data_IF_522256963112
#
_entry.id   IF_522256963112
#
_cell.length_a   1.000
_cell.length_b   1.000
_cell.length_c   1.000
_cell.angle_alpha   90.00
_cell.angle_beta   90.00
_cell.angle_gamma   90.00
#
_symmetry.space_group_name_H-M   'P 1'
#
loop_
_entity.id
_entity.type
_entity.pdbx_description
1 polymer ?
#
# COMPACT_ATOMS: atom_id res chain seq x y z
N UNK A 1 -24.69 -48.11 -10.02
CA UNK A 1 -23.56 -47.70 -10.96
C UNK A 1 -23.19 -46.64 -9.76
N UNK A 2 -21.97 -47.21 -9.25
CA UNK A 2 -21.76 -46.41 -7.89
C UNK A 2 -20.11 -46.22 -8.50
N UNK A 3 -20.01 -44.68 -9.22
CA UNK A 3 -18.71 -44.10 -9.77
C UNK A 3 -17.95 -44.21 -8.48
N UNK A 4 -16.65 -44.71 -8.59
CA UNK A 4 -15.76 -44.22 -7.90
C UNK A 4 -15.46 -42.57 -7.69
N UNK A 5 -15.31 -42.28 -6.24
CA UNK A 5 -14.94 -40.72 -6.24
C UNK A 5 -13.85 -40.04 -6.43
N UNK A 6 -13.07 -40.87 -6.54
CA UNK A 6 -11.45 -40.76 -7.32
C UNK A 6 -11.33 -40.13 -8.60
N UNK A 7 -12.82 -41.63 -9.65
CA UNK A 7 -12.80 -41.14 -10.80
C UNK A 7 -13.59 -39.41 -11.08
N UNK A 8 -14.28 -39.33 -10.51
CA UNK A 8 -14.86 -38.17 -10.17
C UNK A 8 -14.19 -36.84 -10.23
N UNK A 9 -13.17 -36.82 -9.08
CA UNK A 9 -12.19 -35.78 -8.78
C UNK A 9 -10.92 -35.73 -10.07
N UNK A 10 -10.59 -36.53 -10.89
CA UNK A 10 -9.72 -36.86 -11.81
C UNK A 10 -10.44 -36.19 -13.04
N UNK A 11 -11.95 -36.30 -13.51
CA UNK A 11 -12.55 -35.58 -14.32
C UNK A 11 -12.38 -34.29 -14.09
N UNK A 12 -13.13 -33.99 -12.70
CA UNK A 12 -13.03 -32.73 -12.67
C UNK A 12 -11.57 -31.42 -12.79
N UNK A 13 -10.91 -32.48 -12.00
CA UNK A 13 -9.66 -31.69 -12.53
C UNK A 13 -8.94 -31.65 -13.82
N UNK A 14 -9.53 -32.56 -14.98
CA UNK A 14 -9.20 -32.37 -16.26
C UNK A 14 -10.30 -31.64 -16.98
N UNK A 15 -11.33 -30.94 -16.71
CA UNK A 15 -12.02 -30.12 -17.28
C UNK A 15 -11.89 -28.77 -16.60
N UNK A 16 -11.41 -28.19 -15.50
CA UNK A 16 -10.87 -26.69 -14.88
C UNK A 16 -9.44 -26.90 -16.17
N UNK A 17 -8.88 -28.18 -15.89
CA UNK A 17 -7.02 -27.89 -16.68
C UNK A 17 -7.99 -27.08 -18.30
N UNK A 18 -8.32 -28.18 -18.70
CA UNK A 18 -8.65 -27.76 -20.05
C UNK A 18 -9.86 -26.56 -19.94
N UNK A 19 -10.31 -25.98 -19.10
CA UNK A 19 -10.80 -25.01 -19.38
C UNK A 19 -10.00 -23.82 -19.16
N UNK A 20 -8.44 -23.50 -18.27
CA UNK A 20 -7.82 -22.85 -18.53
C UNK A 20 -7.29 -22.55 -19.24
N UNK A 21 -6.54 -24.29 -19.93
CA UNK A 21 -6.05 -23.87 -20.79
C UNK A 21 -6.72 -22.88 -22.09
N UNK A 22 -7.66 -23.29 -22.71
CA UNK A 22 -8.17 -22.78 -23.32
C UNK A 22 -8.48 -21.18 -23.03
N UNK A 23 -8.88 -21.16 -22.04
CA UNK A 23 -8.53 -19.00 -21.51
C UNK A 23 -7.58 -18.46 -21.93
N UNK A 24 -6.16 -19.23 -21.56
CA UNK A 24 -4.73 -18.70 -21.84
C UNK A 24 -4.98 -18.67 -23.35
N UNK A 25 -4.69 -19.81 -24.14
CA UNK A 25 -4.72 -19.85 -25.53
C UNK A 25 -5.75 -18.62 -26.13
N UNK A 26 -6.73 -18.37 -25.60
CA UNK A 26 -7.65 -17.24 -26.46
C UNK A 26 -7.39 -16.02 -26.11
N UNK A 27 -7.02 -15.78 -24.45
CA UNK A 27 -6.50 -14.39 -23.90
C UNK A 27 -5.11 -14.42 -25.34
N UNK A 28 -3.86 -15.39 -25.88
CA UNK A 28 -2.42 -14.95 -25.97
C UNK A 28 -3.19 -14.58 -27.26
N UNK A 29 -4.01 -15.10 -28.02
CA UNK A 29 -4.24 -14.97 -29.70
C UNK A 29 -4.71 -13.54 -29.94
N UNK A 30 -5.90 -12.59 -28.91
CA UNK A 30 -6.27 -11.64 -28.66
C UNK A 30 -5.02 -10.70 -28.32
N UNK A 31 -4.02 -10.62 -27.51
CA UNK A 31 -3.12 -9.89 -27.43
C UNK A 31 -1.82 -9.95 -28.38
N UNK A 32 -1.67 -10.87 -29.64
CA UNK A 32 -0.98 -11.31 -30.91
C UNK A 32 -1.62 -10.58 -31.70
N UNK A 33 -2.97 -10.50 -31.77
CA UNK A 33 -3.90 -9.37 -32.69
C UNK A 33 -3.94 -8.16 -32.35
N UNK A 34 -3.39 -7.75 -31.06
CA UNK A 34 -3.34 -6.29 -30.89
C UNK A 34 -1.72 -5.48 -31.17
N UNK A 35 -0.50 -6.59 -31.01
CA UNK A 35 0.65 -6.45 -31.43
C UNK A 35 0.75 -6.40 -33.21
N UNK A 36 -0.25 -7.03 -33.86
CA UNK A 36 -0.03 -7.03 -34.64
C UNK A 36 -0.78 -5.86 -35.34
N UNK A 37 -1.75 -5.12 -34.60
CA UNK A 37 -2.27 -3.59 -35.02
C UNK A 37 -1.76 -2.68 -34.21
N UNK A 38 -0.75 -2.53 -34.17
CA UNK A 38 0.15 -1.64 -33.46
C UNK A 38 -0.40 -1.26 -31.99
N UNK A 39 -1.25 -1.72 -31.40
CA UNK A 39 -2.04 -1.13 -30.29
C UNK A 39 -1.28 -1.36 -28.95
N UNK A 40 0.00 -2.28 -29.21
CA UNK A 40 0.49 -2.26 -27.55
C UNK A 40 1.77 -2.73 -28.15
N UNK A 41 3.09 -1.71 -26.96
CA UNK A 41 4.53 -2.00 -27.45
C UNK A 41 4.59 -3.53 -27.08
N UNK A 42 5.52 -4.17 -27.61
CA UNK A 42 6.18 -5.45 -27.71
C UNK A 42 7.33 -5.62 -26.36
N UNK A 43 7.13 -4.18 -25.63
CA UNK A 43 7.28 -4.74 -23.98
C UNK A 43 6.61 -5.24 -23.09
N UNK A 44 5.45 -4.90 -23.71
CA UNK A 44 4.07 -5.20 -22.80
C UNK A 44 3.69 -6.57 -23.04
N UNK A 45 3.84 -6.94 -24.26
CA UNK A 45 3.76 -8.54 -24.89
C UNK A 45 4.42 -9.24 -24.26
N UNK A 46 5.99 -8.88 -24.13
CA UNK A 46 6.90 -10.02 -23.36
C UNK A 46 6.43 -9.82 -21.98
N UNK A 47 6.27 -9.17 -21.49
CA UNK A 47 5.60 -8.79 -19.99
C UNK A 47 4.43 -9.92 -19.49
N UNK A 48 3.18 -9.79 -20.32
CA UNK A 48 2.39 -10.77 -20.72
C UNK A 48 2.55 -12.09 -20.82
N UNK A 49 3.57 -12.19 -21.69
CA UNK A 49 3.97 -13.94 -21.86
C UNK A 49 5.02 -14.61 -21.11
N UNK A 50 6.14 -13.96 -20.49
CA UNK A 50 6.34 -14.45 -19.10
C UNK A 50 5.52 -14.48 -18.08
N UNK A 51 4.54 -13.65 -17.55
CA UNK A 51 3.31 -13.85 -16.67
C UNK A 51 2.79 -15.32 -16.71
N UNK A 52 2.41 -15.49 -18.20
CA UNK A 52 2.07 -16.96 -18.85
C UNK A 52 2.72 -17.85 -18.60
N UNK A 53 3.66 -17.56 -18.86
CA UNK A 53 4.93 -18.69 -18.82
C UNK A 53 4.94 -19.37 -16.88
N UNK A 54 5.11 -18.23 -16.55
CA UNK A 54 5.20 -18.45 -14.86
C UNK A 54 3.84 -18.93 -14.39
N UNK A 55 2.77 -18.82 -15.12
CA UNK A 55 1.14 -19.31 -14.72
C UNK A 55 1.50 -21.28 -14.87
N UNK A 56 1.75 -21.13 -16.04
CA UNK A 56 2.53 -22.75 -16.93
C UNK A 56 3.05 -23.50 -16.03
N UNK A 57 4.27 -22.86 -15.32
CA UNK A 57 5.21 -23.87 -14.65
C UNK A 57 4.82 -24.18 -12.94
N UNK A 58 3.64 -23.62 -12.82
CA UNK A 58 3.14 -23.78 -11.45
C UNK A 58 1.99 -24.82 -11.78
N UNK A 59 1.45 -25.05 -12.79
CA UNK A 59 0.80 -26.02 -12.82
C UNK A 59 0.80 -27.65 -13.46
N UNK A 60 2.21 -27.35 -14.35
CA UNK A 60 2.94 -28.42 -14.40
C UNK A 60 3.31 -29.70 -13.59
N UNK A 61 3.49 -29.06 -12.39
CA UNK A 61 3.93 -30.27 -10.95
C UNK A 61 3.16 -30.75 -10.82
N UNK A 62 1.06 -30.67 -10.77
CA UNK A 62 0.29 -31.33 -10.33
C UNK A 62 0.29 -33.11 -11.07
N UNK A 63 1.00 -32.77 -12.18
CA UNK A 63 0.86 -34.44 -13.29
C UNK A 63 1.44 -35.17 -12.78
N UNK A 64 2.92 -35.32 -12.23
CA UNK A 64 3.80 -36.34 -12.49
C UNK A 64 4.47 -36.62 -11.22
N UNK A 65 3.67 -36.30 -10.06
CA UNK A 65 4.62 -36.22 -8.52
C UNK A 65 3.33 -37.36 -7.57
N UNK A 66 3.98 -38.64 -8.39
CA UNK A 66 3.62 -40.02 -7.72
C UNK A 66 5.30 -40.52 -7.32
N UNK A 67 5.27 -39.71 -6.30
CA UNK A 67 6.64 -40.23 -5.62
C UNK A 67 6.34 -40.34 -4.17
N UNK A 68 6.19 -41.09 -3.19
CA UNK A 68 6.04 -41.36 -2.04
C UNK A 68 7.08 -41.13 -1.02
N UNK A 69 6.86 -39.81 -0.15
CA UNK A 69 7.42 -39.07 1.32
C UNK A 69 6.67 -39.95 2.03
N UNK A 70 7.13 -41.14 3.15
CA UNK A 70 6.37 -40.74 5.17
C UNK A 70 6.88 -39.40 5.49
N UNK A 71 6.18 -39.21 5.79
CA UNK A 71 6.04 -38.58 7.43
C UNK A 71 5.30 -39.76 8.23
N UNK A 72 6.87 -39.65 9.54
CA UNK A 72 6.86 -40.04 10.75
C UNK A 72 5.51 -39.88 11.66
N UNK A 73 5.04 -40.64 11.80
CA UNK A 73 3.63 -40.36 12.93
C UNK A 73 4.62 -40.78 14.05
N UNK A 74 4.50 -39.71 15.11
CA UNK A 74 5.29 -39.51 16.67
C UNK A 74 4.00 -40.13 17.18
N UNK A 75 4.21 -41.29 17.58
CA UNK A 75 2.82 -42.10 19.02
C UNK A 75 2.77 -41.44 20.30
N UNK A 76 1.22 -41.45 20.01
CA UNK A 76 0.28 -41.43 21.22
C UNK A 76 -0.35 -42.12 21.45
N UNK A 77 -0.18 -42.59 22.86
CA UNK A 77 -0.87 -44.31 23.47
C UNK A 77 -2.38 -43.68 23.92
N UNK A 78 -3.30 -44.23 23.56
CA UNK A 78 -3.75 -44.01 25.02
C UNK A 78 -4.89 -45.13 24.38
N UNK A 79 -5.15 -46.71 24.85
CA UNK A 79 -5.96 -46.96 25.94
C UNK A 79 -7.28 -47.46 25.47
N UNK A 80 -7.79 -48.31 25.20
CA UNK A 80 -9.09 -49.00 25.38
C UNK A 80 -10.22 -48.49 26.60
N UNK A 81 -11.44 -48.21 25.90
CA UNK A 81 -12.90 -48.91 26.24
C UNK A 81 -14.04 -48.06 25.85
N UNK A 82 -15.07 -49.09 25.96
CA UNK A 82 -16.38 -48.79 24.78
C UNK A 82 -17.05 -48.22 25.30
N UNK A 83 -18.26 -47.82 24.23
CA UNK A 83 -18.99 -47.04 24.19
C UNK A 83 -20.17 -46.22 22.94
N UNK A 84 -20.88 -46.49 22.17
CA UNK A 84 -21.77 -46.34 21.43
C UNK A 84 -22.16 -45.01 21.34
N UNK A 85 -22.38 -44.77 19.99
CA UNK A 85 -23.08 -43.64 20.01
C UNK A 85 -22.53 -42.85 18.46
N UNK A 86 -24.12 -42.96 17.74
CA UNK A 86 -23.61 -42.70 15.99
C UNK A 86 -23.68 -41.28 15.74
N UNK A 87 -22.97 -40.76 14.47
CA UNK A 87 -23.55 -39.89 13.94
C UNK A 87 -22.59 -39.95 12.75
N UNK A 88 -23.10 -39.79 11.44
CA UNK A 88 -22.81 -39.71 10.08
C UNK A 88 -21.71 -38.90 9.78
N UNK A 89 -20.35 -38.76 8.92
CA UNK A 89 -19.30 -38.20 8.68
C UNK A 89 -20.23 -36.88 7.52
N UNK A 90 -20.07 -35.92 7.90
CA UNK A 90 -20.03 -34.66 7.00
C UNK A 90 -18.92 -34.75 5.94
N UNK A 91 -19.48 -34.66 5.09
CA UNK A 91 -18.33 -33.99 3.36
C UNK A 91 -18.29 -32.91 3.82
N UNK A 92 -16.83 -32.11 3.98
CA UNK A 92 -16.68 -30.57 3.86
C UNK A 92 -16.24 -30.62 2.48
N UNK A 93 -17.00 -30.09 1.81
CA UNK A 93 -17.02 -29.99 0.12
C UNK A 93 -15.85 -28.29 0.18
N UNK A 94 -14.75 -27.86 -0.17
CA UNK A 94 -14.62 -26.48 -0.61
C UNK A 94 -15.17 -25.67 -1.40
N UNK A 95 -16.17 -25.37 -1.15
CA UNK A 95 -17.00 -24.03 -2.35
C UNK A 95 -16.06 -22.89 -1.99
N UNK A 96 -16.12 -22.47 -3.12
CA UNK A 96 -15.70 -21.00 -3.13
C UNK A 96 -17.09 -20.17 -3.17
N UNK A 97 -15.97 -19.52 -2.21
CA UNK A 97 -17.21 -18.26 -2.38
C UNK A 97 -16.32 -17.01 -1.27
N UNK A 98 -16.00 -16.01 -1.45
CA UNK A 98 -17.09 -14.60 -1.85
C UNK A 98 -16.78 -13.65 -1.03
N UNK A 99 -16.62 -12.80 -1.34
CA UNK A 99 -16.28 -11.35 -0.40
C UNK A 99 -17.33 -11.10 0.18
N UNK A 100 -17.64 -10.11 0.97
CA UNK A 100 -18.18 -9.70 1.73
C UNK A 100 -18.82 -9.80 3.12
N UNK A 101 -18.34 -8.79 4.40
CA UNK A 101 -19.73 -8.38 5.07
C UNK A 101 -18.75 -7.56 6.55
N UNK A 102 -18.55 -6.98 6.83
CA UNK A 102 -19.23 -5.79 7.91
C UNK A 102 -18.77 -6.47 9.33
N UNK A 103 -18.04 -5.52 9.74
CA UNK A 103 -18.24 -5.37 11.82
C UNK A 103 -17.66 -3.94 12.01
N UNK A 104 -18.20 -2.76 12.18
CA UNK A 104 -17.72 -1.52 13.40
C UNK A 104 -18.72 -2.28 14.57
N UNK A 105 -18.08 -1.89 15.29
CA UNK A 105 -19.07 -2.38 16.67
C UNK A 105 -18.52 -1.31 17.32
N UNK A 106 -19.41 -0.12 17.17
CA UNK A 106 -19.33 0.69 18.60
C UNK A 106 -20.29 0.07 19.56
N UNK A 107 -20.08 0.10 20.87
CA UNK A 107 -20.65 -0.22 21.79
C UNK A 107 -20.73 0.46 23.22
N UNK A 108 -21.57 1.75 23.37
CA UNK A 108 -22.06 2.06 24.65
C UNK A 108 -22.78 1.78 25.31
N UNK A 109 -22.76 1.75 26.48
CA UNK A 109 -23.74 1.46 27.36
C UNK A 109 -24.10 0.62 28.79
N UNK A 110 -23.55 0.21 29.50
CA UNK A 110 -24.20 0.61 31.22
C UNK A 110 -25.03 -0.68 31.98
N UNK A 111 -23.90 -1.05 32.81
CA UNK A 111 -24.42 -1.77 33.87
C UNK A 111 -24.16 -1.07 35.32
N UNK A 112 -24.87 -0.57 35.67
CA UNK A 112 -24.18 -0.11 37.35
C UNK A 112 -24.53 -0.94 38.12
N UNK A 113 -23.79 -1.49 38.73
CA UNK A 113 -24.07 -1.80 40.49
C UNK A 113 -22.70 -1.80 41.51
N UNK A 114 -23.10 -1.46 42.89
CA UNK A 114 -22.25 -0.69 43.67
C UNK A 114 -21.92 -1.69 44.30
N UNK A 115 -21.06 -1.16 45.32
CA UNK A 115 -20.44 -1.77 46.44
C UNK A 115 -19.70 -2.90 46.92
N UNK A 116 -18.66 -2.97 47.71
CA UNK A 116 -17.69 -2.54 48.38
C UNK A 116 -16.51 -3.93 48.92
N UNK A 117 -15.38 -2.89 48.76
CA UNK A 117 -14.54 -2.92 49.76
C UNK A 117 -13.33 -3.06 49.33
N UNK A 118 -12.05 -2.47 49.99
CA UNK A 118 -10.61 -2.58 50.27
C UNK A 118 -9.01 -2.87 48.89
N UNK A 119 -8.92 -1.28 49.33
CA UNK A 119 -7.28 -1.20 49.40
C UNK A 119 -6.53 -1.90 48.47
N UNK A 120 -5.85 -1.31 46.69
CA UNK A 120 -4.99 -1.45 46.44
C UNK A 120 -4.00 -0.05 46.60
N UNK A 121 -2.63 0.24 46.31
CA UNK A 121 -2.00 1.25 46.64
C UNK A 121 -1.93 2.29 45.33
N UNK A 122 -0.99 3.30 45.48
CA UNK A 122 -1.65 4.46 44.94
C UNK A 122 -0.31 4.04 43.82
N UNK A 123 -0.22 3.94 42.49
CA UNK A 123 0.42 4.38 41.51
C UNK A 123 -0.12 5.40 40.95
N UNK A 124 0.86 6.87 41.60
CA UNK A 124 0.30 8.06 40.54
C UNK A 124 0.58 7.90 38.91
N UNK A 125 -0.40 7.37 38.38
CA UNK A 125 -1.06 7.93 36.88
C UNK A 125 0.14 9.01 36.40
N UNK A 126 0.88 9.24 35.84
CA UNK A 126 1.71 10.24 34.93
C UNK A 126 0.32 10.45 33.58
N UNK A 127 -0.32 11.62 33.97
CA UNK A 127 -1.15 12.04 32.71
C UNK A 127 -0.54 11.79 31.49
N UNK A 128 -1.87 11.13 30.58
CA UNK A 128 -1.54 10.68 29.04
C UNK A 128 -1.50 12.22 28.23
N UNK A 129 -1.13 13.42 28.72
CA UNK A 129 -1.11 14.69 28.26
C UNK A 129 -0.03 15.30 27.76
N UNK A 130 1.43 14.46 28.10
CA UNK A 130 2.83 14.45 28.53
C UNK A 130 4.07 14.34 26.95
N UNK A 131 2.69 13.13 25.67
CA UNK A 131 3.51 13.03 24.79
C UNK A 131 2.98 13.78 23.59
N UNK A 132 2.89 15.24 23.34
CA UNK A 132 1.84 15.58 22.26
C UNK A 132 2.73 17.21 21.50
N UNK A 133 3.46 17.77 22.61
CA UNK A 133 3.87 19.06 22.58
C UNK A 133 5.18 19.16 21.42
N UNK A 134 5.65 18.04 20.81
CA UNK A 134 6.99 17.96 19.68
C UNK A 134 5.85 17.66 18.54
N UNK A 135 4.76 18.11 17.86
CA UNK A 135 4.10 18.36 17.15
C UNK A 135 5.32 19.46 15.87
N UNK A 136 5.52 19.06 15.21
CA UNK A 136 6.67 19.54 14.28
C UNK A 136 6.31 20.56 13.45
N UNK A 137 6.16 21.98 14.05
CA UNK A 137 5.95 23.28 13.02
C UNK A 137 6.43 23.21 11.83
N UNK A 138 5.78 23.09 11.26
CA UNK A 138 6.40 23.26 9.38
C UNK A 138 6.13 24.23 9.21
N UNK A 139 7.10 25.16 8.95
CA UNK A 139 7.19 26.13 8.66
C UNK A 139 6.87 27.06 7.37
N UNK A 140 6.64 28.39 7.86
CA UNK A 140 5.36 28.99 6.98
C UNK A 140 5.88 28.68 5.17
N UNK A 141 5.16 28.38 4.62
CA UNK A 141 4.49 28.33 3.10
C UNK A 141 6.05 27.89 2.35
N UNK A 142 6.92 27.17 2.36
CA UNK A 142 7.66 26.68 1.30
C UNK A 142 7.19 27.09 -0.29
N UNK A 143 8.11 28.12 -0.70
CA UNK A 143 7.51 28.45 -2.47
C UNK A 143 7.99 27.83 -3.03
N UNK A 144 6.55 27.74 -3.41
CA UNK A 144 6.03 26.95 -4.71
C UNK A 144 7.00 26.56 -6.08
N UNK A 145 7.93 25.63 -5.85
CA UNK A 145 8.50 25.66 -6.92
C UNK A 145 8.28 25.65 -8.53
N UNK A 146 8.90 26.16 -9.46
CA UNK A 146 8.15 26.71 -10.28
C UNK A 146 8.35 25.34 -11.38
N UNK A 147 9.26 24.03 -11.09
CA UNK A 147 8.83 22.84 -11.80
C UNK A 147 7.44 22.45 -11.65
N UNK A 148 6.58 23.20 -10.43
CA UNK A 148 5.01 22.46 -10.10
C UNK A 148 4.05 23.16 -11.06
N UNK A 149 3.33 22.35 -11.80
CA UNK A 149 2.31 22.88 -12.59
C UNK A 149 0.99 23.70 -11.85
N UNK A 150 0.64 25.02 -12.59
CA UNK A 150 -0.54 25.53 -12.03
C UNK A 150 -1.78 24.54 -12.43
N UNK A 151 -2.49 24.73 -10.68
CA UNK A 151 -3.33 23.82 -10.80
C UNK A 151 -3.86 24.41 -9.41
N UNK A 152 -5.69 24.15 -9.64
CA UNK A 152 -6.29 24.90 -8.76
C UNK A 152 -7.13 23.88 -7.44
N UNK A 153 -6.60 22.31 -7.95
CA UNK A 153 -6.94 21.44 -6.92
C UNK A 153 -5.88 20.20 -7.06
N UNK A 154 -5.32 19.71 -5.94
CA UNK A 154 -4.58 18.39 -5.94
C UNK A 154 -5.36 17.33 -5.75
N UNK A 155 -5.54 16.09 -6.11
CA UNK A 155 -5.82 15.06 -5.88
C UNK A 155 -4.66 14.24 -4.95
N UNK A 156 -4.80 14.11 -3.95
CA UNK A 156 -3.75 13.35 -2.85
C UNK A 156 -4.15 12.00 -2.32
N UNK A 157 -3.22 11.27 -3.32
CA UNK A 157 -2.64 10.05 -2.99
C UNK A 157 -1.80 9.67 -1.95
N UNK A 158 -0.26 10.26 -1.91
CA UNK A 158 0.50 9.48 -0.44
C UNK A 158 0.43 9.99 0.26
N UNK A 159 -0.60 8.87 0.98
CA UNK A 159 -1.53 8.66 2.10
C UNK A 159 -2.89 8.54 2.46
N UNK A 160 -3.52 9.52 2.67
CA UNK A 160 -5.12 9.50 2.76
C UNK A 160 -5.96 9.74 1.93
N UNK A 161 -6.30 9.25 1.32
CA UNK A 161 -6.70 9.89 0.13
C UNK A 161 -7.64 11.11 0.17
N UNK A 162 -7.85 12.35 -0.61
CA UNK A 162 -8.31 13.72 -0.70
C UNK A 162 -8.11 14.29 -2.18
N UNK A 163 -9.06 15.31 -2.20
CA UNK A 163 -8.93 16.26 -2.44
C UNK A 163 -9.25 17.63 -2.40
N UNK A 164 -7.93 18.42 -2.52
CA UNK A 164 -7.82 20.03 -2.08
C UNK A 164 -7.61 20.77 -2.89
N UNK A 165 -7.97 22.09 -2.48
CA UNK A 165 -7.63 23.13 -3.51
C UNK A 165 -6.40 23.28 -2.97
N UNK A 166 -5.93 24.38 -3.68
CA UNK A 166 -4.44 24.81 -4.13
C UNK A 166 -4.38 25.36 -2.76
N UNK A 167 -5.02 26.13 -1.63
CA UNK A 167 -4.60 26.69 -0.76
C UNK A 167 -5.02 25.78 0.33
N UNK A 168 -5.34 24.41 0.38
CA UNK A 168 -5.46 23.15 1.18
C UNK A 168 -6.75 22.95 1.35
N UNK A 169 -7.97 23.27 1.20
CA UNK A 169 -9.09 23.24 1.80
C UNK A 169 -9.34 22.00 1.38
N UNK A 170 -10.19 21.17 1.81
CA UNK A 170 -10.82 19.70 1.59
C UNK A 170 -11.81 19.99 0.54
N UNK A 171 -12.08 19.76 -0.82
CA UNK A 171 -13.32 19.56 -1.55
C UNK A 171 -14.19 18.06 -0.75
N UNK A 172 -15.40 18.53 -0.37
CA UNK A 172 -16.81 17.82 -0.21
C UNK A 172 -16.96 17.38 -1.14
N UNK A 173 -17.19 16.02 -1.35
CA UNK A 173 -18.33 15.21 -2.28
C UNK A 173 -19.19 14.67 -1.24
N UNK A 174 -20.39 14.84 -2.37
CA UNK A 174 -21.84 14.26 -1.39
C UNK A 174 -21.38 12.50 -1.94
N UNK A 175 -21.06 12.17 -2.22
CA UNK A 175 -20.72 10.54 -2.64
C UNK A 175 -18.80 10.58 -2.26
N UNK A 176 -18.67 8.92 -1.64
CA UNK A 176 -17.12 8.96 -2.10
C UNK A 176 -16.78 8.68 -3.38
N UNK A 177 -17.81 7.64 -4.24
CA UNK A 177 -17.38 6.98 -5.78
C UNK A 177 -16.91 8.68 -6.48
N UNK A 178 -17.44 9.66 -6.11
CA UNK A 178 -17.09 10.87 -6.63
C UNK A 178 -15.93 11.61 -6.74
N UNK A 179 -15.74 11.48 -5.35
CA UNK A 179 -13.87 11.74 -4.83
C UNK A 179 -12.89 10.72 -5.58
N UNK A 180 -13.16 9.55 -5.83
CA UNK A 180 -12.79 8.10 -6.33
C UNK A 180 -12.60 8.52 -7.90
N UNK A 181 -13.65 8.67 -8.75
CA UNK A 181 -13.37 9.00 -10.23
C UNK A 181 -12.72 10.13 -10.39
N UNK A 182 -12.36 11.56 -9.30
CA UNK A 182 -11.58 12.40 -9.65
C UNK A 182 -10.24 11.85 -9.27
N UNK A 183 -10.21 11.38 -8.23
CA UNK A 183 -8.79 10.68 -7.93
C UNK A 183 -8.00 9.96 -9.40
N UNK A 184 -8.92 8.49 -10.00
CA UNK A 184 -8.99 7.70 -11.19
C UNK A 184 -8.21 9.28 -12.23
N UNK A 185 -8.76 10.04 -12.50
CA UNK A 185 -8.65 10.93 -13.37
C UNK A 185 -7.41 11.31 -13.16
N UNK A 186 -7.44 12.31 -12.77
CA UNK A 186 -5.70 12.83 -12.13
C UNK A 186 -4.92 11.16 -12.00
N UNK A 187 -4.89 10.60 -11.80
CA UNK A 187 -4.08 9.24 -11.95
C UNK A 187 -3.39 8.42 -13.46
N UNK A 188 -4.94 9.10 -14.56
CA UNK A 188 -4.61 8.77 -15.57
C UNK A 188 -4.95 9.07 -17.00
N UNK A 189 -3.69 10.34 -16.46
CA UNK A 189 -4.11 11.29 -18.14
C UNK A 189 -4.42 10.87 -18.85
N UNK A 190 -4.01 9.71 -19.65
CA UNK A 190 -3.88 9.21 -21.02
C UNK A 190 -4.93 8.66 -21.15
N UNK A 191 -6.00 8.16 -20.15
CA UNK A 191 -7.20 7.25 -20.11
C UNK A 191 -8.65 7.01 -19.64
N UNK A 192 -8.62 8.65 -19.77
CA UNK A 192 -9.53 9.92 -19.32
C UNK A 192 -11.06 9.02 -20.27
N UNK A 193 -11.71 8.23 -20.04
CA UNK A 193 -12.69 7.81 -20.74
C UNK A 193 -14.04 6.96 -19.80
N UNK A 194 -15.36 7.04 -19.87
CA UNK A 194 -16.23 6.83 -18.89
C UNK A 194 -16.09 5.28 -19.25
N UNK A 195 -16.23 4.81 -20.62
CA UNK A 195 -15.84 3.17 -20.33
C UNK A 195 -14.80 2.51 -19.43
N UNK A 196 -13.78 2.93 -19.70
CA UNK A 196 -12.65 2.56 -18.55
C UNK A 196 -12.39 3.00 -17.09
N UNK A 197 -13.26 4.25 -17.01
CA UNK A 197 -13.77 4.79 -15.75
C UNK A 197 -14.52 3.65 -14.93
N UNK A 198 -15.42 3.33 -15.61
CA UNK A 198 -16.83 2.41 -15.20
C UNK A 198 -16.16 0.78 -14.95
N UNK A 199 -15.19 0.54 -15.77
CA UNK A 199 -14.26 -1.03 -15.79
C UNK A 199 -13.63 -0.97 -14.24
N UNK A 200 -13.07 -0.19 -14.40
CA UNK A 200 -11.65 0.57 -12.86
C UNK A 200 -12.39 0.64 -11.67
N UNK A 201 -13.50 1.43 -11.75
CA UNK A 201 -13.84 1.99 -10.64
C UNK A 201 -14.61 0.61 -10.08
N UNK A 202 -15.70 0.16 -11.00
CA UNK A 202 -16.88 -0.49 -10.25
C UNK A 202 -16.37 -2.21 -10.68
N UNK A 203 -16.55 -3.19 -9.96
CA UNK A 203 -16.35 -4.44 -9.75
C UNK A 203 -17.72 -5.42 -10.99
N UNK A 204 -18.85 -4.05 -11.00
CA UNK A 204 -19.94 -4.80 -11.51
C UNK A 204 -20.47 -3.39 -12.22
N UNK A 205 -21.20 -3.92 -13.97
CA UNK A 205 -21.00 -3.03 -14.64
C UNK A 205 -22.26 -2.22 -13.63
N UNK A 206 -22.11 -0.55 -14.06
CA UNK A 206 -23.39 0.38 -13.66
C UNK A 206 -24.33 0.88 -15.04
N UNK A 207 -25.38 1.09 -14.27
CA UNK A 207 -26.45 1.74 -14.92
C UNK A 207 -26.18 3.20 -15.53
N UNK A 208 -26.07 3.80 -16.74
CA UNK A 208 -25.67 5.12 -17.56
C UNK A 208 -26.02 6.50 -16.23
N UNK A 209 -27.25 6.29 -15.23
CA UNK A 209 -27.77 7.36 -14.55
C UNK A 209 -27.26 7.22 -13.72
N UNK A 210 -26.17 6.07 -12.81
CA UNK A 210 -25.47 6.15 -11.55
C UNK A 210 -24.27 6.99 -11.92
N UNK A 211 -23.37 6.20 -13.22
CA UNK A 211 -22.76 7.08 -13.72
C UNK A 211 -22.57 8.70 -13.84
N UNK A 212 -23.57 9.21 -14.51
CA UNK A 212 -23.97 10.46 -14.26
C UNK A 212 -24.32 11.44 -13.46
N UNK A 213 -25.01 10.73 -12.31
CA UNK A 213 -24.69 11.11 -11.19
C UNK A 213 -23.78 11.60 -10.49
N UNK A 214 -22.59 10.49 -10.22
CA UNK A 214 -21.30 10.56 -10.22
C UNK A 214 -20.29 12.00 -10.63
N UNK A 215 -20.36 11.63 -12.18
CA UNK A 215 -19.89 12.67 -12.47
C UNK A 215 -20.79 14.15 -12.35
N UNK A 216 -21.84 14.55 -12.11
CA UNK A 216 -22.62 15.37 -11.80
C UNK A 216 -21.73 16.12 -10.28
N UNK A 217 -21.91 15.50 -9.20
CA UNK A 217 -22.00 15.22 -7.73
C UNK A 217 -20.12 15.65 -8.03
N UNK A 218 -19.22 14.96 -8.72
CA UNK A 218 -17.84 15.79 -8.89
C UNK A 218 -17.71 17.32 -9.25
N UNK A 219 -18.83 17.18 -10.21
CA UNK A 219 -18.51 18.89 -11.31
C UNK A 219 -19.06 19.71 -9.69
N UNK A 220 -20.34 19.27 -9.44
CA UNK A 220 -20.46 20.25 -8.38
C UNK A 220 -19.42 20.60 -7.46
N UNK A 221 -18.77 19.64 -6.47
CA UNK A 221 -18.18 19.33 -5.73
C UNK A 221 -17.21 20.70 -6.50
N UNK A 222 -16.29 20.27 -7.19
CA UNK A 222 -15.24 21.33 -7.71
C UNK A 222 -15.77 22.97 -7.95
N UNK A 223 -17.01 22.87 -8.15
CA UNK A 223 -17.32 24.31 -8.60
C UNK A 223 -17.79 25.25 -7.54
N UNK A 224 -18.13 24.38 -6.15
CA UNK A 224 -18.31 24.81 -5.09
C UNK A 224 -17.16 25.16 -4.34
N UNK A 225 -15.80 24.75 -3.95
CA UNK A 225 -15.10 24.56 -3.78
C UNK A 225 -13.93 25.56 -4.57
N UNK A 226 -13.81 25.68 -6.37
CA UNK A 226 -13.33 26.80 -6.67
C UNK A 226 -14.00 28.12 -6.94
N UNK A 227 -13.24 29.17 -7.53
CA UNK A 227 -13.96 29.91 -8.30
C UNK A 227 -13.74 30.46 -9.41
N UNK A 228 -12.75 28.91 -10.60
CA UNK A 228 -12.42 29.25 -11.88
C UNK A 228 -12.99 28.01 -12.49
N UNK A 229 -12.61 28.16 -14.07
CA UNK A 229 -13.27 27.51 -15.06
C UNK A 229 -12.14 25.71 -14.91
N UNK A 230 -11.59 25.57 -14.11
CA UNK A 230 -11.35 24.62 -14.30
C UNK A 230 -12.44 23.19 -13.28
N UNK A 231 -12.13 22.10 -13.41
CA UNK A 231 -13.16 20.93 -13.11
C UNK A 231 -13.46 19.84 -14.05
N UNK A 232 -14.14 19.21 -13.89
CA UNK A 232 -14.77 17.92 -14.89
C UNK A 232 -15.54 18.67 -16.02
N UNK A 233 -15.22 18.65 -17.17
CA UNK A 233 -16.19 19.10 -17.83
C UNK A 233 -17.28 18.68 -18.42
N UNK A 234 -18.42 18.96 -19.19
CA UNK A 234 -19.54 18.40 -19.48
C UNK A 234 -19.45 17.59 -20.76
N UNK A 235 -19.40 16.52 -21.21
CA UNK A 235 -19.20 15.85 -22.43
C UNK A 235 -20.10 15.15 -23.05
N UNK A 236 -20.84 14.79 -24.25
CA UNK A 236 -21.85 13.96 -24.83
C UNK A 236 -20.73 12.69 -25.54
N UNK A 237 -19.53 12.56 -25.16
CA UNK A 237 -19.14 11.62 -25.90
C UNK A 237 -18.33 10.58 -24.72
N UNK A 238 -17.54 9.96 -24.70
CA UNK A 238 -16.84 8.76 -24.27
C UNK A 238 -15.83 9.40 -23.58
N UNK A 239 -15.24 10.70 -23.68
CA UNK A 239 -14.58 11.37 -23.27
C UNK A 239 -14.94 12.20 -21.99
N UNK A 240 -13.71 12.22 -20.89
CA UNK A 240 -13.90 12.92 -19.45
C UNK A 240 -12.39 13.51 -19.38
N UNK A 241 -12.84 15.22 -19.96
CA UNK A 241 -11.83 16.20 -19.83
C UNK A 241 -11.93 16.60 -18.22
N UNK A 242 -11.11 16.51 -17.61
CA UNK A 242 -9.96 17.22 -16.44
C UNK A 242 -9.28 18.22 -16.72
N UNK A 243 -9.46 19.62 -15.63
CA UNK A 243 -8.81 20.69 -16.13
C UNK A 243 -8.62 20.92 -14.77
N UNK A 244 -7.41 21.81 -14.41
CA UNK A 244 -6.75 22.59 -13.13
C UNK A 244 -6.57 21.44 -11.84
N UNK A 245 -6.33 20.12 -12.10
CA UNK A 245 -6.92 18.99 -11.30
C UNK A 245 -5.10 17.95 -10.95
N UNK A 246 -4.51 18.04 -10.43
CA UNK A 246 -3.24 17.36 -10.84
C UNK A 246 -3.30 16.36 -9.40
N UNK A 247 -2.02 15.76 -9.48
CA UNK A 247 -2.03 14.78 -8.26
C UNK A 247 -0.54 14.84 -7.63
N UNK A 248 -1.01 14.67 -6.51
CA UNK A 248 0.70 14.64 -5.35
C UNK A 248 1.60 14.23 -5.79
N UNK A 249 1.55 12.90 -6.52
CA UNK A 249 2.22 11.85 -7.22
C UNK A 249 3.16 12.71 -8.44
N UNK A 250 2.37 13.42 -9.46
CA UNK A 250 2.36 14.34 -10.46
C UNK A 250 3.36 14.94 -9.86
N UNK A 251 3.14 16.29 -9.12
CA UNK A 251 4.13 16.87 -8.64
C UNK A 251 5.35 16.58 -7.73
N UNK A 252 5.45 15.64 -7.02
CA UNK A 252 6.09 14.93 -6.41
C UNK A 252 7.34 14.31 -7.55
N UNK A 253 7.08 13.93 -9.08
CA UNK A 253 7.13 13.32 -10.11
C UNK A 253 8.57 14.15 -10.56
N UNK A 254 7.40 15.66 -10.95
CA UNK A 254 8.04 16.61 -11.42
C UNK A 254 9.16 17.59 -10.45
N UNK A 255 9.09 17.60 -9.25
CA UNK A 255 10.10 17.85 -8.29
C UNK A 255 11.33 16.99 -8.34
N UNK A 256 10.95 15.42 -8.64
CA UNK A 256 12.61 14.31 -8.59
C UNK A 256 12.95 14.96 -10.10
N UNK A 257 12.08 15.14 -11.14
CA UNK A 257 12.76 14.75 -12.65
C UNK A 257 13.46 16.20 -12.77
N UNK A 258 13.12 17.55 -11.90
CA UNK A 258 13.07 19.01 -11.88
C UNK A 258 15.60 19.01 -11.14
N UNK A 259 14.79 18.01 -9.99
CA UNK A 259 15.93 18.34 -8.99
C UNK A 259 17.19 17.34 -9.63
N UNK A 260 16.89 16.54 -10.53
CA UNK A 260 17.63 15.56 -11.37
C UNK A 260 18.42 16.02 -12.39
N UNK A 261 17.80 16.88 -12.93
CA UNK A 261 18.16 17.90 -14.36
C UNK A 261 19.02 19.26 -14.21
N UNK A 262 18.65 19.72 -13.37
CA UNK A 262 19.40 20.90 -12.63
C UNK A 262 19.33 20.83 -10.99
N UNK A 263 19.94 20.47 -10.27
CA UNK A 263 20.43 19.91 -8.49
C UNK A 263 20.54 21.35 -7.87
N UNK A 264 21.71 22.11 -9.05
CA UNK A 264 21.42 23.58 -8.42
C UNK A 264 20.66 25.12 -8.48
N UNK A 265 19.69 24.38 -9.32
CA UNK A 265 18.85 25.39 -9.69
C UNK A 265 17.06 25.09 -9.07
N UNK A 266 17.59 25.05 -7.48
CA UNK A 266 16.57 24.66 -6.41
C UNK A 266 16.15 23.25 -6.69
N UNK A 267 16.79 22.45 -6.63
CA UNK A 267 16.77 21.19 -6.74
C UNK A 267 16.07 20.63 -4.99
N UNK A 268 16.99 21.12 -4.66
CA UNK A 268 16.62 20.65 -2.73
C UNK A 268 15.67 21.06 -2.27
N UNK A 269 15.22 22.35 -2.92
CA UNK A 269 13.92 23.00 -2.70
C UNK A 269 12.68 22.48 -3.29
N UNK A 270 12.91 21.92 -4.77
CA UNK A 270 11.72 21.20 -4.90
C UNK A 270 11.37 19.90 -4.37
N UNK A 271 12.65 19.16 -4.13
CA UNK A 271 12.21 17.91 -3.16
C UNK A 271 11.68 17.71 -2.17
N UNK A 272 12.06 19.10 -1.28
CA UNK A 272 11.76 19.36 0.23
C UNK A 272 9.92 19.78 0.04
N UNK A 273 9.54 20.81 -1.02
CA UNK A 273 8.04 21.11 -1.56
C UNK A 273 7.31 20.05 -1.64
N UNK A 274 7.91 18.98 -2.86
CA UNK A 274 7.23 17.59 -3.16
C UNK A 274 6.99 16.61 -2.08
N UNK A 275 8.16 16.22 -1.46
CA UNK A 275 8.05 15.38 0.00
C UNK A 275 7.24 15.87 0.71
N UNK A 276 7.01 17.06 0.95
CA UNK A 276 6.19 17.57 1.92
C UNK A 276 4.87 17.16 2.15
N UNK A 277 4.30 16.79 0.76
CA UNK A 277 2.87 16.19 0.32
C UNK A 277 2.85 14.68 0.66
N UNK A 278 3.97 14.16 1.34
CA UNK A 278 3.86 12.85 1.73
C UNK A 278 3.45 13.00 2.91
N UNK A 279 2.15 12.05 3.51
CA UNK A 279 1.07 12.09 4.67
C UNK A 279 1.22 10.74 5.21
N UNK A 280 1.49 9.77 4.49
CA UNK A 280 1.38 8.05 4.83
C UNK A 280 2.16 7.56 3.84
N UNK A 281 1.02 6.01 4.05
CA UNK A 281 1.34 4.79 3.03
C UNK A 281 0.12 5.60 1.53
N UNK A 282 0.72 5.51 0.36
CA UNK A 282 -0.02 6.08 -0.44
C UNK A 282 -1.11 4.89 -0.69
N UNK A 283 -2.76 5.74 -0.62
CA UNK A 283 -3.88 5.20 -0.89
C UNK A 283 -4.31 4.94 0.43
N UNK A 284 -3.57 5.22 1.65
CA UNK A 284 -4.15 4.78 2.97
C UNK A 284 -5.36 5.05 3.17
N UNK A 285 -6.12 4.43 3.87
CA UNK A 285 -7.67 4.28 4.17
C UNK A 285 -8.68 4.41 3.16
N UNK A 286 -8.43 3.86 1.78
CA UNK A 286 -9.20 4.06 0.79
C UNK A 286 -9.00 2.33 0.25
N UNK A 287 -10.12 2.25 -0.45
CA UNK A 287 -10.19 0.68 -1.18
C UNK A 287 -10.21 0.52 -2.40
N UNK A 288 -9.77 1.40 -3.22
CA UNK A 288 -9.46 1.75 -4.80
C UNK A 288 -8.69 -0.05 -5.29
N UNK A 289 -9.78 -0.20 -5.94
CA UNK A 289 -9.15 -1.67 -6.93
C UNK A 289 -8.15 -1.68 -7.79
N UNK A 290 -8.59 -0.33 -8.70
CA UNK A 290 -7.33 -0.04 -9.36
C UNK A 290 -6.28 0.69 -9.24
N UNK A 291 -5.94 1.09 -7.87
CA UNK A 291 -4.62 1.25 -7.14
C UNK A 291 -3.76 0.19 -7.26
N UNK A 292 -4.11 -1.38 -6.96
CA UNK A 292 -2.85 -1.84 -7.16
C UNK A 292 -3.10 -3.13 -8.22
N UNK A 293 -3.70 -3.12 -8.51
CA UNK A 293 -4.01 -3.95 -10.13
C UNK A 293 -3.61 -3.14 -11.50
N UNK A 294 -3.73 -2.16 -11.20
CA UNK A 294 -2.16 -0.97 -12.23
C UNK A 294 -0.81 -0.86 -11.98
N UNK A 295 -0.57 -1.13 -10.40
CA UNK A 295 0.94 -0.97 -10.04
C UNK A 295 0.80 0.60 -9.53
N UNK A 296 0.27 1.60 -9.41
CA UNK A 296 0.48 2.93 -9.25
C UNK A 296 0.33 3.09 -7.56
N UNK A 297 -0.34 2.14 -6.77
CA UNK A 297 0.20 2.14 -5.15
C UNK A 297 1.71 2.10 -5.01
N UNK A 298 2.20 1.08 -5.83
CA UNK A 298 4.04 0.64 -5.93
C UNK A 298 4.73 1.73 -6.70
N UNK A 299 4.34 2.39 -7.84
CA UNK A 299 4.67 3.09 -8.35
C UNK A 299 5.41 4.47 -7.61
N UNK A 300 3.97 5.07 -6.86
CA UNK A 300 4.21 6.27 -5.85
C UNK A 300 5.15 5.83 -4.52
N UNK A 301 4.98 5.04 -3.96
CA UNK A 301 5.45 4.03 -3.09
C UNK A 301 7.50 4.50 -3.71
N UNK A 302 7.71 3.67 -4.57
CA UNK A 302 8.90 3.96 -5.21
C UNK A 302 9.60 5.17 -5.68
N UNK A 303 8.77 6.22 -6.07
CA UNK A 303 8.92 7.54 -6.42
C UNK A 303 8.96 7.97 -4.98
N UNK A 304 8.40 7.87 -4.00
CA UNK A 304 8.93 8.56 -2.63
C UNK A 304 10.23 8.49 -2.02
N UNK A 305 10.14 6.67 -2.17
CA UNK A 305 11.53 6.62 -1.73
C UNK A 305 12.82 6.82 -2.64
N UNK A 306 12.79 7.03 -3.54
CA UNK A 306 13.66 7.72 -4.53
C UNK A 306 14.01 9.26 -4.08
N UNK A 307 12.85 10.10 -4.01
CA UNK A 307 13.14 11.31 -3.67
C UNK A 307 13.78 11.73 -2.57
N UNK A 308 13.21 10.96 -1.54
CA UNK A 308 13.56 10.83 0.01
C UNK A 308 15.00 10.49 -0.18
N UNK A 309 15.52 9.64 -1.03
CA UNK A 309 17.40 9.38 -0.77
C UNK A 309 17.92 10.48 -1.76
N UNK A 310 17.51 10.84 -2.85
CA UNK A 310 17.94 11.97 -3.76
C UNK A 310 18.54 13.22 -2.82
N UNK A 311 17.13 13.44 -1.70
CA UNK A 311 17.38 14.70 -0.66
C UNK A 311 17.70 14.66 0.61
N UNK A 312 18.24 12.80 0.60
CA UNK A 312 18.90 13.03 1.95
C UNK A 312 20.39 12.86 1.58
N UNK A 313 20.68 12.37 0.60
CA UNK A 313 22.32 12.55 -0.33
C UNK A 313 22.36 14.40 -0.55
N UNK A 314 21.63 14.71 -1.06
CA UNK A 314 22.11 16.45 -1.28
C UNK A 314 21.87 17.08 -0.07
N UNK A 315 21.15 16.44 1.18
CA UNK A 315 20.97 17.10 2.51
C UNK A 315 22.72 16.53 3.12
N UNK A 316 23.54 15.65 3.14
CA UNK A 316 24.55 15.12 3.44
C UNK A 316 25.48 15.98 2.64
N UNK A 317 25.65 16.03 1.76
CA UNK A 317 26.51 16.93 1.12
C UNK A 317 26.34 18.26 1.58
N UNK A 318 25.12 18.87 2.02
CA UNK A 318 25.11 20.14 2.34
C UNK A 318 25.33 20.14 3.74
N UNK A 319 25.84 18.85 4.25
CA UNK A 319 26.29 18.45 5.90
C UNK A 319 24.73 19.12 6.85
N UNK A 320 23.54 19.16 6.17
CA UNK A 320 22.83 19.43 7.01
C UNK A 320 21.97 17.80 7.43
N UNK A 321 22.76 18.03 8.78
CA UNK A 321 21.96 16.36 9.18
C UNK A 321 20.21 16.37 9.73
N UNK A 322 19.94 17.44 9.80
CA UNK A 322 18.37 17.63 10.44
C UNK A 322 17.65 17.85 9.22
N UNK A 323 18.04 17.93 7.65
CA UNK A 323 17.82 17.62 6.47
C UNK A 323 17.39 16.08 6.05
N UNK A 324 18.62 15.38 6.46
CA UNK A 324 18.92 14.23 6.09
C UNK A 324 17.34 13.21 7.35
N UNK A 325 17.75 13.49 8.36
CA UNK A 325 16.36 13.45 9.43
C UNK A 325 15.15 13.10 8.47
N UNK A 326 14.67 14.38 8.06
CA UNK A 326 13.56 14.81 7.89
C UNK A 326 12.94 14.07 6.12
N UNK A 327 14.16 14.07 5.45
CA UNK A 327 13.86 13.59 4.12
C UNK A 327 13.63 12.04 4.31
N UNK A 328 14.29 11.60 4.67
CA UNK A 328 14.43 9.81 5.61
C UNK A 328 12.52 9.76 6.21
N UNK A 329 12.63 10.74 7.38
CA UNK A 329 11.53 10.31 7.66
C UNK A 329 10.05 10.64 6.82
N UNK A 330 10.57 11.09 6.30
CA UNK A 330 9.09 11.40 4.65
C UNK A 330 8.85 10.36 4.03
N UNK A 331 9.81 9.56 3.59
CA UNK A 331 10.26 8.13 2.62
C UNK A 331 9.64 7.26 4.10
N UNK A 332 10.13 7.26 5.00
CA UNK A 332 9.29 6.17 6.15
C UNK A 332 7.81 6.25 6.58
N UNK A 333 7.82 7.38 5.80
CA UNK A 333 5.92 7.58 6.77
C UNK A 333 5.22 6.64 5.01
N UNK A 334 5.89 6.68 3.85
CA UNK A 334 5.25 6.14 2.73
C UNK A 334 5.59 4.27 3.21
N UNK A 335 6.75 4.25 3.23
CA UNK A 335 7.22 2.60 3.56
C UNK A 335 7.94 2.35 4.69
N UNK A 336 6.64 2.21 6.01
CA UNK A 336 7.09 1.87 7.03
C UNK A 336 8.68 0.63 6.62
N UNK A 337 9.23 0.69 7.40
CA UNK A 337 10.79 -0.49 6.78
C UNK A 337 11.52 -0.22 5.95
N UNK A 338 11.32 0.40 5.31
CA UNK A 338 12.23 0.58 3.99
C UNK A 338 13.91 0.45 4.65
N UNK A 339 14.65 -0.58 4.86
CA UNK A 339 15.87 -0.46 4.94
C UNK A 339 17.04 0.28 4.83
N UNK A 340 16.94 0.31 3.72
CA UNK A 340 17.78 2.10 3.27
C UNK A 340 18.04 3.08 3.59
N UNK A 341 16.59 3.78 3.53
CA UNK A 341 16.49 4.99 4.37
C UNK A 341 16.63 4.92 5.80
N UNK A 342 16.94 3.79 7.12
CA UNK A 342 16.87 3.06 7.78
C UNK A 342 18.07 3.17 8.44
N UNK A 343 19.10 2.55 7.21
CA UNK A 343 20.64 2.24 7.29
C UNK A 343 20.95 3.66 7.58
N UNK A 344 20.96 4.66 6.38
CA UNK A 344 21.12 5.85 6.15
C UNK A 344 20.65 6.81 7.75
N UNK A 345 19.56 6.67 8.64
CA UNK A 345 19.68 7.37 9.90
C UNK A 345 20.69 6.39 11.09
N UNK A 346 20.49 4.80 10.61
CA UNK A 346 21.70 4.81 11.48
C UNK A 346 23.21 4.95 11.36
N UNK A 347 23.37 5.09 10.23
CA UNK A 347 24.64 5.34 10.19
C UNK A 347 24.95 6.76 10.45
N UNK A 348 24.40 7.91 10.55
CA UNK A 348 23.89 9.03 10.43
C UNK A 348 23.79 9.34 12.31
N UNK A 349 23.11 8.56 12.93
CA UNK A 349 23.33 8.28 14.55
C UNK A 349 24.95 7.78 14.77
N UNK A 350 25.39 6.89 14.43
CA UNK A 350 26.70 6.63 14.64
C UNK A 350 27.75 7.82 14.47
N UNK A 351 27.75 8.41 13.34
CA UNK A 351 28.75 9.60 13.16
C UNK A 351 28.54 10.58 14.31
N UNK A 352 27.93 10.76 14.68
CA UNK A 352 27.02 11.89 15.83
C UNK A 352 27.14 11.27 16.98
N UNK A 353 27.82 9.99 17.15
CA UNK A 353 28.08 9.64 18.63
C UNK A 353 26.84 8.91 19.02
N UNK A 354 25.35 9.42 18.63
CA UNK A 354 24.65 9.50 19.82
C UNK A 354 23.79 8.00 19.56
N UNK A 355 24.52 6.98 20.39
CA UNK A 355 24.13 5.72 20.41
C UNK A 355 22.77 5.62 21.52
N UNK A 356 21.71 6.65 21.52
CA UNK A 356 20.71 6.39 22.38
C UNK A 356 20.15 6.77 21.35
N UNK A 357 19.64 7.59 20.38
CA UNK A 357 18.91 7.49 18.76
C UNK A 357 19.13 6.18 17.97
N UNK A 358 20.63 5.78 17.95
CA UNK A 358 20.96 4.24 17.33
C UNK A 358 20.30 3.54 17.82
N UNK A 359 19.98 3.79 19.56
CA UNK A 359 19.61 1.94 20.01
C UNK A 359 18.00 1.83 19.69
N UNK A 360 17.56 3.61 19.49
CA UNK A 360 15.94 3.73 19.69
C UNK A 360 15.50 3.68 18.25
N UNK A 361 16.19 3.53 17.23
CA UNK A 361 15.72 3.76 15.91
C UNK A 361 15.78 1.99 15.77
N UNK A 362 16.73 1.25 15.98
CA UNK A 362 17.02 -0.28 15.89
C UNK A 362 15.82 -0.48 16.36
N UNK A 363 15.22 -0.66 17.70
CA UNK A 363 14.38 -1.19 18.81
C UNK A 363 12.81 -1.27 18.17
N UNK A 364 12.73 0.56 17.29
CA UNK A 364 11.28 0.93 16.46
C UNK A 364 11.29 0.13 15.08
N UNK A 365 12.38 -0.15 14.78
CA UNK A 365 12.81 -0.80 13.76
C UNK A 365 12.19 -2.63 13.72
N UNK A 366 12.86 -3.18 14.98
CA UNK A 366 12.63 -4.50 15.35
C UNK A 366 10.86 -4.98 15.58
N UNK A 367 10.58 -3.56 16.77
CA UNK A 367 8.99 -3.69 16.31
C UNK A 367 8.01 -3.61 15.62
N UNK A 368 8.65 -2.64 14.61
CA UNK A 368 7.55 -2.65 13.42
C UNK A 368 7.60 -3.89 12.55
N UNK A 369 9.28 -4.73 12.18
CA UNK A 369 8.95 -5.84 11.80
C UNK A 369 8.28 -6.99 12.50
N UNK A 370 8.28 -7.48 14.05
CA UNK A 370 7.29 -8.07 14.54
C UNK A 370 5.75 -7.63 14.42
N UNK A 371 5.43 -6.67 14.26
CA UNK A 371 4.19 -6.36 13.98
C UNK A 371 3.66 -6.51 12.54
N UNK A 372 4.45 -7.04 11.67
CA UNK A 372 4.39 -7.06 10.20
C UNK A 372 3.60 -8.73 10.09
N UNK A 373 2.87 -8.89 9.87
CA UNK A 373 1.74 -10.57 9.85
C UNK A 373 2.77 -11.25 8.53
N UNK A 374 3.38 -10.75 7.41
CA UNK A 374 3.81 -11.39 6.31
C UNK A 374 5.46 -11.09 6.52
N UNK A 375 6.10 -10.65 7.69
CA UNK A 375 7.45 -10.50 8.14
C UNK A 375 7.87 -12.43 8.82
N UNK A 376 8.94 -12.27 8.93
CA UNK A 376 9.42 -13.40 9.60
C UNK A 376 9.84 -12.94 10.95
N UNK A 377 9.48 -11.54 11.20
CA UNK A 377 10.14 -10.84 12.27
C UNK A 377 11.56 -10.57 12.62
N UNK A 378 12.36 -10.95 11.02
CA UNK A 378 13.86 -10.48 11.24
C UNK A 378 14.22 -9.64 10.61
N UNK A 379 15.78 -8.77 11.01
CA UNK A 379 16.00 -8.28 9.63
C UNK A 379 16.67 -8.77 8.81
N UNK A 380 16.89 -8.43 7.83
CA UNK A 380 17.60 -8.69 6.57
C UNK A 380 19.19 -9.27 6.71
N UNK A 381 19.81 -9.18 6.26
CA UNK A 381 21.46 -9.94 6.62
C UNK A 381 22.06 -8.65 6.56
N UNK A 382 21.45 -7.81 5.24
CA UNK A 382 22.55 -6.90 5.47
C UNK A 382 22.48 -5.72 6.78
N UNK A 383 20.99 -5.31 7.19
CA UNK A 383 21.01 -4.90 8.48
C UNK A 383 21.26 -5.51 9.18
N UNK A 384 21.37 -6.45 9.45
CA UNK A 384 21.94 -7.31 10.73
C UNK A 384 23.57 -6.77 10.78
N UNK A 385 24.03 -6.97 9.64
CA UNK A 385 25.54 -6.86 9.15
C UNK A 385 26.23 -5.12 9.57
N UNK A 386 25.05 -4.07 9.46
CA UNK A 386 25.05 -3.06 9.53
C UNK A 386 25.02 -2.33 11.26
N UNK A 387 23.85 -3.34 11.60
CA UNK A 387 23.82 -3.06 13.26
C UNK A 387 25.12 -3.46 13.93
N UNK A 388 25.90 -4.97 13.64
CA UNK A 388 26.86 -5.12 13.88
C UNK A 388 28.66 -4.36 13.92
N UNK A 389 28.35 -3.78 12.69
CA UNK A 389 29.15 -2.34 12.16
C UNK A 389 29.69 -1.77 13.32
N UNK A 390 28.18 -0.98 13.79
CA UNK A 390 27.88 0.19 14.46
C UNK A 390 28.15 -0.40 15.59
N UNK A 391 28.96 -0.98 16.16
CA UNK A 391 28.89 -1.70 17.44
C UNK A 391 27.69 -1.80 18.06
N UNK A 392 26.55 -2.57 17.73
CA UNK A 392 25.32 -3.15 18.42
C UNK A 392 24.90 -4.12 19.39
N UNK A 393 26.04 -4.58 19.29
CA UNK A 393 26.21 -5.90 20.32
C UNK A 393 26.89 -5.55 21.49
N UNK A 394 27.62 -4.28 21.60
CA UNK A 394 28.53 -4.10 22.50
C UNK A 394 27.46 -3.54 24.09
N UNK A 395 26.04 -2.75 23.76
CA UNK A 395 25.29 -2.15 24.77
C UNK A 395 23.92 -3.13 24.90
N UNK A 396 24.05 -4.44 24.41
CA UNK A 396 22.83 -5.70 24.82
C UNK A 396 23.26 -6.21 25.36
N UNK A 397 24.18 -6.82 25.79
CA UNK A 397 24.74 -8.31 26.07
C UNK A 397 25.56 -7.79 27.30
N UNK A 398 25.68 -7.52 28.78
CA UNK A 398 25.90 -7.34 29.89
C UNK A 398 24.96 -7.15 31.08
N UNK A 399 23.76 -7.26 30.60
CA UNK A 399 22.91 -7.39 32.24
C UNK A 399 21.59 -8.40 31.72
N UNK A 400 21.79 -9.73 31.29
CA UNK A 400 20.21 -10.68 31.86
C UNK A 400 21.35 -11.71 31.62
N UNK A 401 22.36 -12.51 32.45
CA UNK A 401 22.04 -13.43 33.15
C UNK A 401 20.55 -13.96 33.18
N UNK A 402 19.76 -14.77 32.40
CA UNK A 402 18.87 -15.43 32.70
C UNK A 402 19.27 -16.95 34.20
N UNK A 403 19.03 -15.89 34.92
CA UNK A 403 18.79 -17.13 36.29
C UNK A 403 17.46 -18.45 35.63
N UNK A 404 17.82 -19.18 36.02
CA UNK A 404 17.03 -20.65 35.54
C UNK A 404 16.28 -20.89 36.45
#
# INVERSE_FOLDING_TARGET
MNGDPATLIIRVALVVGATCVSWIVGSLVVDVVRLARGAVSTRTFMGAVARYLMVATVVTPMVHGSGVARATTCDVRDVDDDGRGGETPIWVTPMVAGVTAMGVVAGRDTLRRRRRDGSTPTVEMLSEDDLNDDALVIDERVAVPTCVPVHDFVAGVLGPVSVTTADGDRVRFARARSEELLVWLAMHPSKRFRSMARADIWAEPVKDSTFANITSDARRALQVAGEGVSGLAVTLNDELVLTGVVSDVEILRRCVDHARRWPEDGGMEALRYGLSLVRGTPFSGASYIWSDSTGLATDAVMLVVRAAGMLADMCADAHDPDGVYWATGQGLLAVPGQEDLLAVRLRLHAERRDRVGLATEWRAYLRMLAADPWSDGSPSPAMSRLWEELGGYDHGMTNSRIEV
#
